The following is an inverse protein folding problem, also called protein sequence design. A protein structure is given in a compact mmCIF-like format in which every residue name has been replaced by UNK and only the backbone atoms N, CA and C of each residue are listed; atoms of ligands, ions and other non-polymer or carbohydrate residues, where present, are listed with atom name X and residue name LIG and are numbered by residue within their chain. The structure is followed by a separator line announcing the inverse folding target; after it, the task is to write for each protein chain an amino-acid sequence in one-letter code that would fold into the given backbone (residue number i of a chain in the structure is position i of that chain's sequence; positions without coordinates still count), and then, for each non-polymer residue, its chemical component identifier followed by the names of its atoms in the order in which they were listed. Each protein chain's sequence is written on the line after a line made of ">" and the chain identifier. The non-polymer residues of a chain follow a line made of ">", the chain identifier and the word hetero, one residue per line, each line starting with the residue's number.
data_IF_161338377757
#
_entry.id   IF_161338377757
#
_cell.length_a   1.000
_cell.length_b   1.000
_cell.length_c   1.000
_cell.angle_alpha   90.00
_cell.angle_beta   90.00
_cell.angle_gamma   90.00
#
_symmetry.space_group_name_H-M   'P 1'
#
loop_
_entity.id
_entity.type
_entity.pdbx_description
1 polymer ?
#
# COMPACT_ATOMS: atom_id res chain seq x y z
N UNK A 1 7.87 -4.87 8.49
CA UNK A 1 8.54 -5.63 7.83
C UNK A 1 9.84 -5.32 8.01
N UNK A 2 10.73 -4.39 8.14
CA UNK A 2 11.99 -4.71 8.09
C UNK A 2 12.42 -5.35 9.41
N UNK A 3 11.98 -4.75 10.69
CA UNK A 3 12.51 -4.95 11.83
C UNK A 3 12.52 -6.68 11.94
N UNK A 4 11.13 -7.54 11.36
CA UNK A 4 11.15 -9.06 11.31
C UNK A 4 12.01 -9.57 10.04
N UNK A 5 12.60 -8.54 9.36
CA UNK A 5 13.28 -9.28 8.30
C UNK A 5 14.70 -8.98 8.94
N UNK A 6 15.03 -8.41 9.37
CA UNK A 6 16.37 -8.01 10.57
C UNK A 6 16.59 -9.15 11.64
N UNK A 7 15.45 -9.84 12.22
CA UNK A 7 15.15 -10.59 13.12
C UNK A 7 15.33 -11.75 12.48
N UNK A 8 14.98 -12.34 11.24
CA UNK A 8 14.90 -13.53 10.75
C UNK A 8 16.45 -14.04 10.16
N UNK A 9 16.84 -12.43 9.44
CA UNK A 9 18.52 -12.86 8.55
C UNK A 9 19.77 -12.72 9.47
N UNK A 10 18.93 -11.82 11.06
CA UNK A 10 20.87 -12.28 11.66
C UNK A 10 20.98 -10.42 11.07
N UNK A 11 20.90 -9.90 10.25
CA UNK A 11 21.17 -9.05 9.56
C UNK A 11 20.08 -7.57 9.48
N UNK A 12 20.86 -6.31 9.94
CA UNK A 12 20.41 -5.34 9.23
C UNK A 12 19.97 -4.71 7.81
N UNK A 13 21.28 -4.82 7.52
CA UNK A 13 21.55 -4.61 5.94
C UNK A 13 20.14 -5.34 4.98
N UNK A 14 19.81 -6.59 5.57
CA UNK A 14 18.71 -7.18 4.48
C UNK A 14 17.23 -6.39 5.28
N UNK A 15 17.81 -6.01 5.84
CA UNK A 15 15.90 -5.27 6.15
C UNK A 15 15.24 -4.83 5.61
N UNK A 16 15.99 -3.92 4.82
CA UNK A 16 15.43 -3.41 3.27
C UNK A 16 14.39 -4.24 2.34
N UNK A 17 15.00 -5.48 2.77
CA UNK A 17 14.53 -6.34 1.39
C UNK A 17 12.80 -6.79 1.77
N UNK A 18 11.99 -6.83 2.54
CA UNK A 18 10.81 -6.38 2.83
C UNK A 18 10.01 -4.95 1.92
N UNK A 19 10.53 -3.66 2.80
CA UNK A 19 9.58 -2.83 1.68
C UNK A 19 10.23 -2.48 0.39
N UNK A 20 11.55 -3.67 -0.56
CA UNK A 20 12.06 -3.87 -1.52
C UNK A 20 10.74 -4.78 -2.35
N UNK A 21 10.50 -5.66 -1.71
CA UNK A 21 9.90 -7.01 -2.36
C UNK A 21 8.43 -6.25 -2.64
N UNK A 22 7.62 -5.52 -1.12
CA UNK A 22 6.63 -5.14 -1.67
C UNK A 22 6.58 -3.56 -2.34
N UNK A 23 7.21 -3.02 -2.26
CA UNK A 23 6.93 -1.98 -3.51
C UNK A 23 7.54 -2.86 -4.89
N UNK A 24 8.12 -4.15 -5.37
CA UNK A 24 8.57 -4.91 -6.64
C UNK A 24 6.46 -5.25 -7.16
N UNK A 25 6.58 -6.07 -5.69
CA UNK A 25 4.76 -6.54 -5.93
C UNK A 25 3.97 -5.42 -6.16
N UNK A 26 3.73 -4.12 -5.43
CA UNK A 26 2.68 -3.22 -5.59
C UNK A 26 3.30 -2.69 -7.49
N UNK A 27 4.47 -2.55 -7.91
CA UNK A 27 5.11 -2.28 -9.16
C UNK A 27 4.44 -3.34 -10.13
N UNK A 28 4.47 -4.46 -9.65
CA UNK A 28 4.18 -5.93 -11.19
C UNK A 28 2.59 -5.81 -11.06
N UNK A 29 2.11 -5.54 -10.14
CA UNK A 29 0.26 -5.53 -9.84
C UNK A 29 -0.59 -4.82 -10.11
N UNK A 30 0.11 -3.67 -10.33
CA UNK A 30 -0.32 -2.00 -10.42
C UNK A 30 -0.95 -2.36 -12.04
N UNK A 31 -0.56 -2.98 -13.18
CA UNK A 31 -1.14 -3.02 -14.59
C UNK A 31 -2.14 -4.24 -14.45
N UNK A 32 -1.91 -5.08 -13.75
CA UNK A 32 -3.26 -6.65 -14.00
C UNK A 32 -4.26 -5.66 -13.41
N UNK A 33 -4.24 -5.00 -12.12
CA UNK A 33 -5.30 -4.56 -11.29
C UNK A 33 -5.74 -3.60 -12.22
N UNK A 34 -4.93 -2.59 -13.15
CA UNK A 34 -5.43 -1.68 -13.80
C UNK A 34 -6.35 -2.38 -14.69
N UNK A 35 -5.90 -2.90 -15.87
CA UNK A 35 -6.48 -4.01 -16.73
C UNK A 35 -7.75 -4.74 -15.84
N UNK A 36 -7.76 -5.05 -15.10
CA UNK A 36 -8.95 -5.81 -14.55
C UNK A 36 -9.68 -4.98 -14.01
N UNK A 37 -9.95 -3.87 -13.32
CA UNK A 37 -10.53 -2.59 -13.71
C UNK A 37 -11.21 -2.25 -15.13
N UNK A 38 -10.51 -1.60 -16.04
CA UNK A 38 -10.93 -1.97 -17.01
C UNK A 38 -12.00 -2.58 -18.07
N UNK A 39 -11.80 -4.08 -17.10
CA UNK A 39 -12.96 -5.53 -17.79
C UNK A 39 -14.49 -5.43 -16.72
N UNK A 40 -13.60 -5.37 -15.95
CA UNK A 40 -14.61 -5.65 -14.60
C UNK A 40 -15.04 -4.16 -13.85
N UNK A 41 -14.64 -3.63 -13.80
CA UNK A 41 -14.71 -2.56 -12.69
C UNK A 41 -14.05 -2.19 -11.70
N UNK A 42 -14.24 -0.99 -10.81
CA UNK A 42 -13.29 -0.61 -9.58
C UNK A 42 -13.29 -1.75 -8.71
N UNK A 43 -14.51 -2.21 -7.90
CA UNK A 43 -14.71 -3.09 -7.14
C UNK A 43 -14.06 -4.49 -7.36
N UNK A 44 -14.24 -5.12 -8.78
CA UNK A 44 -13.44 -6.34 -9.04
C UNK A 44 -11.45 -6.09 -8.46
N UNK A 45 -10.98 -5.12 -9.35
CA UNK A 45 -10.02 -4.67 -9.19
C UNK A 45 -9.45 -4.58 -7.68
N UNK A 46 -9.97 -3.87 -7.07
CA UNK A 46 -10.11 -3.34 -5.62
C UNK A 46 -9.99 -4.68 -4.99
N UNK A 47 -11.08 -5.35 -4.48
CA UNK A 47 -11.25 -6.61 -3.69
C UNK A 47 -10.56 -7.84 -3.90
N UNK A 48 -9.55 -7.76 -5.21
CA UNK A 48 -8.82 -8.81 -6.06
C UNK A 48 -7.36 -8.37 -5.23
N UNK A 49 -7.42 -6.92 -5.64
CA UNK A 49 -5.58 -6.52 -4.69
C UNK A 49 -5.58 -6.72 -3.16
N UNK A 50 -7.04 -6.08 -2.47
CA UNK A 50 -7.00 -6.64 -1.19
C UNK A 50 -7.06 -8.05 -0.53
N UNK A 51 -7.35 -9.30 -1.09
CA UNK A 51 -7.56 -10.42 -0.79
C UNK A 51 -5.94 -10.78 -1.30
N UNK A 52 -5.75 -10.36 -2.93
CA UNK A 52 -3.80 -10.91 -2.81
C UNK A 52 -3.23 -10.16 -1.23
N UNK A 53 -3.43 -8.66 -0.62
CA UNK A 53 -2.85 -8.52 0.05
C UNK A 53 -3.15 -9.32 1.48
N UNK A 54 -4.54 -9.84 2.32
CA UNK A 54 -4.42 -11.36 2.79
C UNK A 54 -3.27 -12.24 2.62
N UNK A 55 -3.78 -12.68 1.42
CA UNK A 55 -3.06 -14.02 1.22
C UNK A 55 -1.74 -13.34 1.66
N UNK A 56 -0.66 -12.33 1.44
CA UNK A 56 0.23 -11.81 1.59
C UNK A 56 0.40 -11.72 3.14
N UNK A 57 -0.39 -10.85 3.59
CA UNK A 57 -0.48 -11.28 5.26
C UNK A 57 0.35 -12.32 5.93
N UNK A 58 -0.97 -13.81 5.50
CA UNK A 58 -0.81 -14.79 5.87
C UNK A 58 0.51 -15.80 5.93
N UNK A 59 1.00 -15.26 4.60
CA UNK A 59 2.44 -15.96 4.17
C UNK A 59 3.43 -15.49 5.28
N UNK A 60 3.48 -14.01 5.26
CA UNK A 60 4.14 -13.49 5.81
C UNK A 60 4.17 -14.09 7.28
N UNK A 61 2.98 -13.85 8.10
CA UNK A 61 3.14 -14.68 9.35
C UNK A 61 3.73 -16.22 9.56
N UNK A 62 3.55 -16.91 8.43
CA UNK A 62 3.94 -17.93 8.55
C UNK A 62 5.61 -17.83 7.79
N UNK A 63 6.27 -16.69 7.32
CA UNK A 63 7.62 -16.95 6.75
C UNK A 63 8.27 -16.38 8.19
N UNK A 64 7.14 -15.51 8.81
CA UNK A 64 7.87 -14.73 10.23
C UNK A 64 8.06 -16.15 11.59
N UNK A 65 7.01 -16.55 11.79
CA UNK A 65 6.44 -18.44 12.63
C UNK A 65 7.77 -19.12 11.93
N UNK A 66 7.79 -19.54 11.16
CA UNK A 66 9.12 -20.55 10.53
C UNK A 66 10.49 -19.95 9.94
N UNK A 67 11.31 -18.47 10.86
CA UNK A 67 12.08 -18.13 10.20
C UNK A 67 12.15 -17.99 8.64
N UNK A 68 11.58 -18.06 7.65
CA UNK A 68 11.46 -18.29 6.58
C UNK A 68 11.26 -17.57 5.91
N UNK A 69 13.05 -16.60 5.32
CA UNK A 69 12.99 -15.25 4.67
C UNK A 69 12.52 -15.71 3.22
N UNK A 70 12.27 -16.11 2.56
CA UNK A 70 11.66 -17.01 1.09
C UNK A 70 10.05 -16.30 1.32
N UNK A 71 9.44 -16.99 2.20
CA UNK A 71 7.84 -16.72 2.58
C UNK A 71 7.71 -15.69 2.99
N UNK A 72 8.37 -15.29 3.83
CA UNK A 72 8.04 -13.55 4.53
C UNK A 72 8.64 -12.25 3.54
N UNK A 73 9.48 -13.04 1.93
CA UNK A 73 9.42 -12.06 1.34
C UNK A 73 8.09 -12.30 0.36
N UNK A 74 7.78 -13.51 -0.37
CA UNK A 74 6.42 -13.69 -0.81
C UNK A 74 5.25 -12.92 -0.23
N UNK A 75 5.65 -13.13 1.02
CA UNK A 75 3.97 -12.52 1.79
C UNK A 75 4.21 -11.14 1.53
N UNK A 76 5.40 -10.13 1.70
CA UNK A 76 5.28 -8.55 1.84
C UNK A 76 5.06 -8.63 0.11
N UNK A 77 5.46 -9.16 -1.32
CA UNK A 77 5.17 -9.31 -2.39
C UNK A 77 3.78 -9.16 -3.08
N UNK A 78 2.66 -9.70 -2.15
CA UNK A 78 1.52 -9.58 -2.14
C UNK A 78 0.66 -8.51 -1.13
N UNK A 79 1.17 -7.84 -0.28
CA UNK A 79 1.01 -7.05 0.53
C UNK A 79 1.30 -5.83 0.09
N UNK A 80 2.06 -5.63 -0.84
CA UNK A 80 2.54 -4.69 -2.06
C UNK A 80 0.94 -4.64 -3.06
N UNK A 81 0.24 -5.43 -3.89
CA UNK A 81 -1.00 -5.89 -4.13
C UNK A 81 -1.92 -4.93 -3.58
N UNK A 82 -2.10 -5.10 -2.53
CA UNK A 82 -2.87 -4.31 -1.39
C UNK A 82 -2.64 -2.65 -1.54
N UNK A 83 -0.98 -2.57 -1.61
CA UNK A 83 -0.98 -0.83 -1.52
C UNK A 83 -1.24 -0.28 -3.01
N UNK A 84 -0.94 -1.15 -4.39
CA UNK A 84 -1.90 -0.89 -5.58
C UNK A 84 -3.01 -0.86 -5.16
N UNK A 85 -3.69 -1.49 -4.83
CA UNK A 85 -5.14 -1.34 -4.73
C UNK A 85 -5.31 -0.09 -4.41
N UNK A 86 -4.56 0.37 -3.24
CA UNK A 86 -5.04 1.67 -2.25
C UNK A 86 -5.09 2.68 -3.23
N UNK A 87 -3.73 2.92 -3.77
CA UNK A 87 -3.54 3.98 -4.88
C UNK A 87 -4.13 3.73 -5.97
N UNK A 88 -5.22 2.52 -6.51
CA UNK A 88 -6.26 3.01 -7.33
C UNK A 88 -7.76 3.45 -6.50
N UNK A 89 -7.95 3.28 -5.34
CA UNK A 89 -8.88 3.43 -4.45
C UNK A 89 -9.11 5.13 -4.81
N UNK A 90 -8.32 5.91 -4.98
CA UNK A 90 -8.11 7.19 -5.08
C UNK A 90 -9.12 7.34 -6.19
N UNK A 91 -8.62 6.63 -7.59
CA UNK A 91 -9.42 7.14 -8.69
C UNK A 91 -10.90 6.49 -8.66
N UNK A 92 -11.19 6.06 -7.79
CA UNK A 92 -12.75 4.84 -7.54
C UNK A 92 -13.47 6.56 -6.90
N UNK A 93 -12.96 7.37 -6.35
CA UNK A 93 -13.78 8.09 -5.69
C UNK A 93 -13.74 9.67 -6.66
N UNK A 94 -12.73 9.92 -7.52
CA UNK A 94 -13.18 10.56 -8.86
C UNK A 94 -13.56 10.54 -10.15
N UNK A 95 -14.03 8.76 -10.13
CA UNK A 95 -14.65 8.51 -11.33
C UNK A 95 -16.20 8.85 -11.26
N UNK A 96 -16.61 9.21 -10.65
CA UNK A 96 -18.26 10.03 -11.36
C UNK A 96 -17.69 11.74 -10.38
N UNK A 97 -16.79 12.45 -10.02
CA UNK A 97 -16.81 13.36 -9.83
C UNK A 97 -17.11 14.64 -11.03
N UNK A 98 -17.91 15.63 -11.05
CA UNK A 98 -17.38 16.68 -11.59
C UNK A 98 -15.76 17.40 -11.56
N UNK A 99 -15.79 17.99 -12.53
CA UNK A 99 -14.44 18.99 -12.41
C UNK A 99 -14.07 19.78 -10.71
N UNK A 100 -15.17 20.19 -10.76
CA UNK A 100 -15.33 21.48 -9.43
C UNK A 100 -14.87 20.45 -8.09
N UNK A 101 -15.85 19.11 -7.91
CA UNK A 101 -16.18 18.79 -6.29
C UNK A 101 -14.93 16.87 -6.68
N UNK A 102 -13.70 17.17 -7.98
CA UNK A 102 -12.77 15.83 -8.04
C UNK A 102 -11.67 16.22 -6.92
N UNK A 103 -11.35 17.55 -6.91
CA UNK A 103 -9.72 17.60 -5.49
C UNK A 103 -10.48 17.83 -4.40
N UNK A 104 -11.58 17.85 -4.33
CA UNK A 104 -12.41 17.45 -2.87
C UNK A 104 -12.97 16.06 -2.30
N UNK A 105 -13.02 15.39 -3.52
CA UNK A 105 -13.25 14.08 -3.17
C UNK A 105 -12.17 13.23 -3.03
N UNK A 106 -11.36 13.70 -3.79
CA UNK A 106 -9.71 12.68 -3.87
C UNK A 106 -9.12 13.27 -2.52
N UNK A 107 -8.98 14.63 -1.72
CA UNK A 107 -8.39 14.97 -0.77
C UNK A 107 -9.33 14.13 0.47
N UNK A 108 -10.67 13.95 0.31
CA UNK A 108 -11.14 13.44 1.64
C UNK A 108 -10.79 11.40 1.33
N UNK A 109 -10.12 11.15 0.53
CA UNK A 109 -9.82 9.76 0.76
C UNK A 109 -8.63 9.76 0.95
N UNK A 110 -8.08 10.63 0.69
CA UNK A 110 -6.01 10.48 1.10
C UNK A 110 -6.24 11.26 2.64
N UNK A 111 -7.29 11.66 3.04
CA UNK A 111 -7.09 12.47 4.38
C UNK A 111 -7.51 11.38 5.47
N UNK A 112 -8.36 9.95 4.88
CA UNK A 112 -9.03 9.30 5.40
C UNK A 112 -7.79 8.09 5.50
N UNK A 113 -6.91 8.10 4.41
CA UNK A 113 -5.68 6.85 4.90
C UNK A 113 -4.95 7.44 5.84
N UNK A 114 -4.81 8.64 5.59
CA UNK A 114 -4.00 9.07 6.94
C UNK A 114 -4.64 8.40 8.27
N UNK A 115 -5.68 8.14 8.51
CA UNK A 115 -6.02 7.85 10.25
C UNK A 115 -5.40 6.32 9.69
N UNK A 116 -5.72 5.80 9.13
CA UNK A 116 -5.02 4.05 9.14
C UNK A 116 -3.00 4.06 8.86
N UNK A 117 -2.13 5.10 8.61
CA UNK A 117 -1.16 5.17 8.19
C UNK A 117 -0.68 5.93 9.56
N UNK A 118 -1.40 6.56 10.13
CA UNK A 118 -0.58 7.28 11.83
C UNK A 118 -1.85 6.20 12.86
N UNK A 119 -2.53 5.57 12.60
CA UNK A 119 -2.63 4.46 13.33
C UNK A 119 -2.23 3.19 13.50
N UNK A 120 -1.54 2.92 12.22
CA UNK A 120 -0.83 1.67 12.16
C UNK A 120 0.54 1.38 13.06
N UNK A 121 1.38 1.91 12.91
CA UNK A 121 2.43 2.49 13.62
C UNK A 121 2.34 2.37 14.95
N UNK A 122 1.37 2.83 15.59
CA UNK A 122 0.97 2.95 17.12
C UNK A 122 0.28 1.24 17.78
N UNK A 123 -0.06 0.60 16.56
CA UNK A 123 -0.58 -0.66 16.77
C UNK A 123 0.35 -1.55 16.84
N UNK A 124 1.43 -1.73 16.67
CA UNK A 124 2.83 -2.56 17.16
C UNK A 124 3.12 -2.97 18.18
N UNK A 125 2.85 -2.69 19.16
CA UNK A 125 3.08 -3.08 20.68
C UNK A 125 2.05 -3.93 20.96
N UNK A 126 0.15 -4.25 20.47
CA UNK A 126 -0.41 -3.94 20.72
C UNK A 126 -0.48 -5.10 19.89
N UNK A 127 0.00 -5.45 18.78
CA UNK A 127 -0.12 -6.17 17.66
C UNK A 127 0.94 -7.12 18.40
N UNK A 128 2.09 -6.94 18.91
CA UNK A 128 3.13 -8.05 18.84
C UNK A 128 2.77 -8.30 20.32
N UNK A 129 1.49 -8.35 21.14
CA UNK A 129 1.21 -8.79 22.22
C UNK A 129 0.21 -9.95 22.10
N UNK A 130 -0.95 -9.28 21.03
CA UNK A 130 -2.06 -10.21 20.66
C UNK A 130 -1.27 -11.55 19.42
N UNK A 131 0.26 -11.33 18.88
CA UNK A 131 0.87 -12.55 18.40
C UNK A 131 1.43 -13.53 19.40
N UNK A 132 1.62 -12.82 20.82
CA UNK A 132 2.25 -14.13 21.60
C UNK A 132 1.43 -14.47 22.60
N UNK A 133 -0.10 -13.90 22.33
CA UNK A 133 -1.28 -14.77 22.93
C UNK A 133 -1.74 -16.04 22.04
N UNK A 134 -1.27 -15.36 20.46
CA UNK A 134 -1.41 -17.11 19.55
C UNK A 134 0.10 -18.07 19.41
N UNK A 135 1.53 -17.46 20.56
CA UNK A 135 2.29 -18.48 20.68
C UNK A 135 3.42 -17.96 19.13
N UNK A 136 3.27 -16.75 18.47
CA UNK A 136 3.78 -16.51 17.51
C UNK A 136 4.97 -15.42 17.82
N UNK A 137 6.09 -15.17 16.82
CA UNK A 137 7.00 -14.27 17.47
C UNK A 137 6.37 -12.66 17.24
N UNK A 138 6.30 -11.93 18.40
CA UNK A 138 6.04 -10.59 18.35
C UNK A 138 5.81 -9.52 16.95
N UNK A 139 6.83 -9.28 15.98
CA UNK A 139 7.20 -8.98 15.30
C UNK A 139 6.04 -9.33 14.12
N UNK A 140 5.44 -10.80 14.28
CA UNK A 140 4.23 -11.06 12.94
C UNK A 140 3.13 -10.35 13.46
N UNK A 141 2.89 -9.57 14.97
CA UNK A 141 1.79 -9.01 14.96
C UNK A 141 1.18 -8.29 14.20
N UNK A 142 1.94 -7.19 13.41
CA UNK A 142 1.37 -6.16 12.93
C UNK A 142 0.43 -7.10 11.29
N UNK A 143 1.13 -7.75 10.68
CA UNK A 143 0.35 -8.84 9.46
C UNK A 143 -0.87 -9.61 9.98
N UNK A 144 -0.77 -9.90 11.21
CA UNK A 144 -2.61 -10.22 11.69
C UNK A 144 -3.29 -8.79 11.98
N UNK A 145 -2.83 -8.29 12.20
CA UNK A 145 -3.82 -6.93 12.19
C UNK A 145 -3.63 -6.45 10.82
N UNK A 146 -3.01 -6.48 9.56
CA UNK A 146 -3.27 -6.17 8.10
C UNK A 146 -3.84 -7.26 7.59
N UNK A 147 -4.07 -7.89 7.75
CA UNK A 147 -4.89 -9.49 7.01
C UNK A 147 -6.51 -9.12 7.28
N UNK A 148 -6.08 -9.04 8.82
CA UNK A 148 -8.32 -8.38 9.60
C UNK A 148 -8.48 -7.52 8.87
N UNK A 149 -7.86 -6.26 8.71
CA UNK A 149 -8.45 -5.14 7.61
C UNK A 149 -8.01 -5.19 6.22
N UNK A 150 -7.49 -5.41 5.83
CA UNK A 150 -7.54 -5.65 4.62
C UNK A 150 -8.43 -6.68 3.81
N UNK A 151 -8.81 -8.09 4.60
CA UNK A 151 -10.00 -8.98 4.58
C UNK A 151 -11.58 -7.64 4.77
N UNK A 152 -11.64 -7.23 5.74
CA UNK A 152 -12.19 -6.60 6.24
C UNK A 152 -12.71 -5.38 5.18
N UNK A 153 -11.78 -4.80 4.41
CA UNK A 153 -11.86 -3.58 3.01
C UNK A 153 -12.38 -4.67 1.83
N UNK A 154 -11.43 -5.95 1.79
CA UNK A 154 -12.10 -6.92 0.87
C UNK A 154 -13.38 -6.23 0.63
N UNK A 155 -14.25 -7.09 1.78
CA UNK A 155 -15.57 -7.32 1.89
C UNK A 155 -16.44 -5.91 1.96
N UNK A 156 -15.82 -4.70 1.94
CA UNK A 156 -16.84 -4.03 2.78
C UNK A 156 -16.57 -3.24 0.70
N UNK A 157 -15.70 -3.34 0.32
CA UNK A 157 -15.69 -3.00 -1.03
C UNK A 157 -16.75 -4.17 -2.00
N UNK A 158 -16.46 -5.24 -1.61
CA UNK A 158 -17.28 -6.26 -2.22
C UNK A 158 -19.04 -5.68 -2.30
N UNK A 159 -19.00 -5.73 -0.79
CA UNK A 159 -20.79 -5.57 -0.66
C UNK A 159 -21.22 -4.48 -1.06
N UNK A 160 -20.18 -3.11 -0.84
CA UNK A 160 -20.85 -1.93 -1.31
C UNK A 160 -20.18 -1.24 -2.23
N UNK A 161 -19.29 -1.21 -2.82
CA UNK A 161 -19.20 -0.45 -3.81
C UNK A 161 -20.25 -1.01 -5.05
N UNK A 162 -20.96 -0.65 -4.90
CA UNK A 162 -22.48 -1.20 -5.78
C UNK A 162 -22.89 0.45 -6.33
N UNK A 163 -23.43 0.51 -7.54
CA UNK A 163 -22.79 0.55 -8.63
C UNK A 163 -21.80 0.70 -9.30
N UNK A 164 -20.73 -0.16 -9.48
CA UNK A 164 -19.27 0.13 -9.83
C UNK A 164 -19.17 1.48 -10.29
N UNK A 165 -18.38 2.50 -9.99
CA UNK A 165 -18.36 3.86 -10.75
C UNK A 165 -17.74 3.72 -11.35
N UNK A 166 -16.42 3.11 -11.64
CA UNK A 166 -15.59 2.99 -13.63
C UNK A 166 -16.73 2.61 -14.51
N UNK A 167 -17.46 1.41 -14.14
CA UNK A 167 -18.66 1.32 -14.96
C UNK A 167 -19.52 2.04 -15.39
N UNK A 168 -20.21 2.54 -14.30
CA UNK A 168 -21.25 3.85 -14.37
C UNK A 168 -20.69 4.99 -15.41
N UNK A 169 -19.35 5.44 -14.70
CA UNK A 169 -18.87 6.41 -15.59
C UNK A 169 -18.54 6.09 -17.42
N UNK A 170 -18.37 5.18 -17.27
CA UNK A 170 -17.94 4.47 -18.71
C UNK A 170 -19.04 4.07 -19.27
N UNK A 171 -20.13 4.16 -18.73
CA UNK A 171 -21.40 3.13 -19.80
C UNK A 171 -22.22 3.24 -20.86
N UNK A 172 -21.57 5.03 -21.71
CA UNK A 172 -22.33 5.55 -22.89
C UNK A 172 -20.76 5.67 -23.45
N UNK A 173 -19.84 5.12 -23.55
CA UNK A 173 -17.95 4.95 -24.07
C UNK A 173 -17.88 3.83 -24.69
N UNK A 174 -19.05 2.97 -25.11
CA UNK A 174 -18.48 1.62 -25.15
C UNK A 174 -18.33 1.99 -27.08
N UNK A 175 -18.17 2.50 -27.55
CA UNK A 175 -17.80 2.79 -29.03
C UNK A 175 -16.55 2.81 -29.35
N UNK A 176 -15.78 3.11 -28.65
CA UNK A 176 -14.08 2.92 -28.31
C UNK A 176 -13.40 2.27 -27.82
N UNK A 177 -12.87 0.77 -27.75
CA UNK A 177 -12.27 0.20 -26.75
C UNK A 177 -11.29 0.53 -27.74
N UNK A 178 -10.56 1.84 -27.50
CA UNK A 178 -8.83 1.84 -27.95
C UNK A 178 -8.28 1.03 -27.05
N UNK A 179 -7.88 -0.11 -27.67
CA UNK A 179 -6.58 -1.30 -26.99
C UNK A 179 -5.36 -0.38 -26.63
N UNK A 180 -5.40 0.24 -25.25
CA UNK A 180 -4.08 1.29 -24.96
C UNK A 180 -2.96 0.32 -24.68
N UNK A 181 -2.01 0.55 -25.70
CA UNK A 181 -0.49 0.00 -25.45
C UNK A 181 0.05 0.48 -24.37
N UNK A 182 0.46 -0.30 -23.41
CA UNK A 182 1.53 0.39 -22.54
C UNK A 182 2.80 0.64 -23.05
N UNK A 183 3.12 -0.14 -24.19
CA UNK A 183 4.36 0.06 -25.23
C UNK A 183 4.41 1.69 -26.03
N UNK A 184 3.45 1.84 -26.37
CA UNK A 184 2.92 3.57 -26.76
C UNK A 184 2.96 4.52 -25.51
N UNK A 185 2.33 4.28 -24.69
CA UNK A 185 2.07 5.43 -23.25
C UNK A 185 3.75 5.37 -23.07
N UNK A 186 4.40 4.69 -22.88
CA UNK A 186 5.61 4.45 -22.64
C UNK A 186 6.80 5.35 -23.40
N UNK A 187 6.52 4.81 -24.75
CA UNK A 187 7.11 5.76 -25.86
C UNK A 187 6.56 7.26 -25.78
N UNK A 188 5.70 7.76 -25.84
CA UNK A 188 5.00 9.02 -25.70
C UNK A 188 5.63 9.71 -24.34
N UNK A 189 5.57 9.12 -22.93
CA UNK A 189 6.24 9.65 -21.91
C UNK A 189 7.65 10.00 -22.37
N UNK A 190 8.53 8.89 -22.87
CA UNK A 190 9.76 9.21 -23.36
C UNK A 190 10.19 10.47 -24.26
N UNK A 191 9.33 10.71 -25.32
CA UNK A 191 9.18 11.96 -25.93
C UNK A 191 8.70 13.10 -25.49
N UNK A 192 8.56 13.38 -24.28
CA UNK A 192 7.84 14.83 -23.52
C UNK A 192 8.90 14.92 -22.18
N UNK A 193 9.77 15.35 -22.65
CA UNK A 193 10.45 16.19 -21.41
C UNK A 193 10.28 15.92 -19.84
N UNK A 194 9.20 16.90 -19.96
CA UNK A 194 8.44 18.01 -18.56
C UNK A 194 7.76 16.41 -18.08
N UNK A 195 7.12 15.50 -18.77
CA UNK A 195 6.26 14.35 -18.30
C UNK A 195 7.54 13.30 -17.45
N UNK A 196 8.62 13.29 -17.87
CA UNK A 196 10.12 12.54 -17.89
C UNK A 196 10.48 13.07 -16.83
N UNK A 197 10.44 13.94 -16.93
CA UNK A 197 11.26 14.71 -15.36
C UNK A 197 10.75 14.67 -13.86
N UNK A 198 9.16 15.06 -14.37
CA UNK A 198 8.06 15.15 -13.34
C UNK A 198 8.09 13.69 -12.70
N UNK A 199 8.61 12.50 -13.64
CA UNK A 199 8.31 10.83 -13.32
C UNK A 199 9.50 10.79 -12.45
N UNK A 200 11.02 11.59 -12.59
CA UNK A 200 11.79 11.07 -12.41
C UNK A 200 12.91 12.23 -11.03
N UNK A 201 11.66 13.52 -11.05
CA UNK A 201 11.75 13.85 -9.63
C UNK A 201 10.79 12.99 -8.60
N UNK A 202 9.27 12.82 -9.02
CA UNK A 202 8.98 12.06 -7.57
C UNK A 202 9.40 10.48 -7.75
N UNK A 203 10.60 10.14 -8.73
CA UNK A 203 10.73 8.76 -8.08
C UNK A 203 12.13 9.20 -7.16
N UNK A 204 12.73 10.31 -7.62
CA UNK A 204 13.96 10.43 -6.74
C UNK A 204 13.35 10.48 -5.37
N UNK A 205 13.24 11.67 -5.13
CA UNK A 205 12.34 11.99 -3.91
C UNK A 205 11.56 10.84 -3.39
N UNK A 206 10.82 10.11 -3.70
CA UNK A 206 9.90 9.11 -3.35
C UNK A 206 11.15 8.01 -2.59
N UNK A 207 12.03 7.65 -3.27
CA UNK A 207 13.54 6.81 -2.94
C UNK A 207 14.26 7.45 -1.53
N UNK A 208 14.32 8.84 -1.69
CA UNK A 208 15.13 9.61 -0.99
C UNK A 208 14.04 9.12 0.76
N UNK A 209 12.57 9.38 0.64
CA UNK A 209 11.84 9.17 1.85
C UNK A 209 11.53 7.99 2.25
N UNK A 210 11.39 6.83 1.63
CA UNK A 210 11.15 5.48 1.78
C UNK A 210 12.63 5.30 2.79
N UNK A 211 13.66 5.25 1.79
CA UNK A 211 15.20 4.95 2.41
C UNK A 211 15.01 5.11 3.91
N UNK A 212 15.03 6.88 4.65
CA UNK A 212 14.84 7.61 5.71
C UNK A 212 14.09 7.06 6.78
N UNK A 213 12.47 6.76 6.23
CA UNK A 213 11.50 5.61 6.25
C UNK A 213 11.42 4.13 7.28
N UNK A 214 12.45 3.85 6.28
CA UNK A 214 12.39 2.28 6.76
C UNK A 214 14.03 1.91 7.42
N UNK A 215 14.51 2.86 7.44
CA UNK A 215 15.72 2.97 8.69
C UNK A 215 15.68 3.19 9.44
N UNK A 216 14.83 3.91 9.59
CA UNK A 216 14.16 4.93 11.23
C UNK A 216 14.17 3.81 12.14
N UNK A 217 13.43 3.10 11.98
CA UNK A 217 12.93 2.05 13.27
C UNK A 217 13.51 1.11 13.30
N UNK A 218 14.52 0.75 12.50
CA UNK A 218 15.97 -0.56 12.41
C UNK A 218 16.65 0.33 13.46
N UNK A 219 17.02 1.75 13.18
CA UNK A 219 18.36 2.39 14.18
C UNK A 219 17.34 2.56 15.61
N UNK A 220 16.70 2.36 15.48
CA UNK A 220 16.16 2.70 16.96
C UNK A 220 15.85 1.41 17.57
N UNK A 221 15.64 0.64 17.10
CA UNK A 221 15.37 -0.76 17.53
C UNK A 221 16.88 -1.39 18.35
N UNK A 222 18.18 -1.01 17.26
CA UNK A 222 19.24 -1.20 17.18
C UNK A 222 20.21 -0.37 18.84
N UNK A 223 19.78 0.88 18.97
CA UNK A 223 19.58 1.64 20.61
C UNK A 223 18.67 1.13 21.70
N UNK A 224 18.22 0.37 21.27
CA UNK A 224 16.83 -0.04 22.06
C UNK A 224 15.60 0.46 22.98
N UNK A 225 15.61 0.99 21.81
CA UNK A 225 14.12 2.47 21.88
C UNK A 225 13.13 0.71 21.78
N UNK A 226 11.84 1.37 22.08
CA UNK A 226 10.81 0.42 22.55
C UNK A 226 9.71 1.01 21.37
N UNK A 227 8.92 -0.29 20.72
CA UNK A 227 7.98 -0.35 19.74
C UNK A 227 7.70 0.86 19.66
N UNK A 228 6.81 0.90 21.04
CA UNK A 228 5.78 2.18 21.14
C UNK A 228 6.24 3.46 21.11
N UNK A 229 7.39 3.92 21.20
CA UNK A 229 8.34 5.33 20.79
C UNK A 229 8.24 5.12 19.30
N UNK A 230 9.04 4.21 18.68
CA UNK A 230 9.01 3.90 16.95
C UNK A 230 7.88 4.26 16.53
N UNK A 231 6.66 3.57 17.20
CA UNK A 231 5.10 3.79 16.33
C UNK A 231 5.14 5.32 16.36
N UNK A 232 5.27 6.30 18.31
CA UNK A 232 5.36 7.36 17.98
C UNK A 232 5.79 7.94 16.82
N UNK A 233 7.22 8.11 16.67
CA UNK A 233 8.16 9.09 15.90
C UNK A 233 7.41 8.69 14.41
N UNK A 234 7.17 7.64 13.84
CA UNK A 234 6.71 7.47 13.00
C UNK A 234 5.42 7.94 12.22
N UNK A 235 4.21 7.76 13.62
CA UNK A 235 3.16 8.47 13.68
C UNK A 235 3.37 9.99 13.15
N UNK A 236 4.19 10.71 14.16
CA UNK A 236 4.26 11.83 13.91
C UNK A 236 4.69 12.50 12.56
N UNK A 237 5.47 11.83 12.06
CA UNK A 237 5.74 12.13 10.76
C UNK A 237 5.05 11.97 9.98
N UNK A 238 4.34 11.17 9.66
CA UNK A 238 3.15 10.84 8.37
C UNK A 238 2.07 11.70 9.06
N UNK A 239 1.67 11.99 9.96
CA UNK A 239 0.06 13.30 10.19
C UNK A 239 1.27 14.37 9.51
N UNK A 240 2.13 14.89 9.56
CA UNK A 240 3.21 16.18 9.38
C UNK A 240 2.78 15.58 7.50
N UNK A 241 2.93 14.71 7.10
CA UNK A 241 3.02 14.34 5.97
C UNK A 241 1.40 14.88 5.29
N UNK A 242 0.31 14.41 5.83
CA UNK A 242 -0.74 13.89 5.26
C UNK A 242 -1.99 14.86 6.08
N UNK A 243 -1.56 15.56 7.27
CA UNK A 243 -2.90 16.19 8.07
C UNK A 243 -3.52 17.17 7.42
N UNK A 244 -2.66 18.08 7.24
CA UNK A 244 -3.10 19.53 5.97
C UNK A 244 -4.14 19.01 4.35
N UNK A 245 -4.20 17.91 4.27
CA UNK A 245 -4.25 16.87 2.81
C UNK A 245 -5.42 18.16 2.59
N UNK A 246 -6.75 18.31 3.08
CA UNK A 246 -7.92 18.70 2.97
C UNK A 246 -7.79 20.41 2.71
N UNK A 247 -6.85 20.72 3.50
CA UNK A 247 -6.25 22.48 2.98
C UNK A 247 -5.89 22.77 1.49
N UNK A 248 -5.58 22.07 1.61
CA UNK A 248 -4.75 22.04 0.10
C UNK A 248 -5.61 21.85 -1.40
N UNK A 249 -6.20 20.72 -1.19
CA UNK A 249 -7.40 20.15 -2.15
C UNK A 249 -8.50 20.76 -2.00
#
# INVERSE_FOLDING_TARGET
>A
GSLLVSSITESETLAGLAQTSAVLGAAALALPLARLTSKGGRRLALSVGYFAGVIGSVLAILGGAHRNIVLMLMGTFFVGAAAAAGYQARFAAIDLATNETRAKQLSFVVWGSTIGAVTGPNLMEPAGNLAEFFDLPRLVGPYLISATTLALAAIVITIFLRPDPYLLANKDSVTTKQKGSTKKALAHIRQNPSALFAILSIAIGHVAMVSVMVMTPVHMAHVDVSLTIIGLVISVHVLGMYAFSPLVG
#
